data_IF_763721568763
#
_entry.id   IF_763721568763
#
_cell.length_a   1.000
_cell.length_b   1.000
_cell.length_c   1.000
_cell.angle_alpha   90.00
_cell.angle_beta   90.00
_cell.angle_gamma   90.00
#
_symmetry.space_group_name_H-M   'P 1'
#
loop_
_entity.id
_entity.type
_entity.pdbx_description
1 polymer ?
#
# COMPACT_ATOMS: atom_id res chain seq x y z
N UNK A 1 -27.60 29.57 -9.53
CA UNK A 1 -27.51 28.34 -8.96
C UNK A 1 -28.31 27.84 -10.16
N UNK A 2 -29.64 28.31 -10.67
CA UNK A 2 -30.26 27.78 -11.45
C UNK A 2 -29.26 27.09 -13.01
N UNK A 3 -28.83 28.18 -13.49
CA UNK A 3 -27.67 27.74 -14.69
C UNK A 3 -26.79 27.01 -14.49
N UNK A 4 -26.23 26.97 -13.10
CA UNK A 4 -24.97 25.88 -13.02
C UNK A 4 -25.74 24.56 -13.22
N UNK A 5 -26.74 24.30 -12.36
CA UNK A 5 -27.73 22.97 -12.81
C UNK A 5 -28.11 22.79 -14.12
N UNK A 6 -28.75 23.17 -14.90
CA UNK A 6 -28.88 22.98 -16.27
C UNK A 6 -27.38 22.62 -16.86
N UNK A 7 -26.76 23.56 -16.48
CA UNK A 7 -24.94 23.46 -17.75
C UNK A 7 -24.75 22.22 -16.86
N UNK A 8 -24.93 21.59 -16.08
CA UNK A 8 -24.46 20.20 -15.06
C UNK A 8 -25.18 19.01 -16.32
N UNK A 9 -26.33 19.13 -15.87
CA UNK A 9 -27.38 18.36 -16.62
C UNK A 9 -27.02 18.39 -17.81
N UNK A 10 -27.16 19.15 -18.67
CA UNK A 10 -26.81 19.19 -20.37
C UNK A 10 -25.13 18.54 -19.92
N UNK A 11 -24.10 18.98 -20.05
CA UNK A 11 -23.03 18.12 -19.54
C UNK A 11 -22.89 16.94 -18.85
N UNK A 12 -23.56 16.27 -18.29
CA UNK A 12 -23.56 14.91 -17.98
C UNK A 12 -24.70 13.85 -18.94
N UNK A 13 -25.28 14.47 -19.78
CA UNK A 13 -25.81 13.73 -20.92
C UNK A 13 -24.43 13.73 -22.38
N UNK A 14 -23.59 14.51 -22.44
CA UNK A 14 -22.82 14.13 -23.58
C UNK A 14 -21.15 13.29 -22.70
N UNK A 15 -21.29 13.49 -21.70
CA UNK A 15 -20.24 12.80 -20.99
C UNK A 15 -20.64 12.86 -19.42
N UNK A 16 -20.80 11.44 -19.05
CA UNK A 16 -21.03 11.11 -17.38
C UNK A 16 -20.07 11.53 -16.26
N UNK A 17 -18.76 12.01 -17.19
CA UNK A 17 -17.25 12.12 -16.23
C UNK A 17 -16.61 13.94 -16.34
N UNK A 18 -16.57 14.53 -15.79
CA UNK A 18 -15.90 16.00 -15.65
C UNK A 18 -14.29 15.71 -16.02
N UNK A 19 -13.61 16.91 -16.43
CA UNK A 19 -12.44 17.13 -17.36
C UNK A 19 -11.84 16.53 -15.90
N UNK A 20 -11.40 16.85 -14.89
CA UNK A 20 -10.46 16.59 -13.80
C UNK A 20 -10.78 14.89 -13.78
N UNK A 21 -11.85 13.68 -13.69
CA UNK A 21 -12.35 12.26 -13.51
C UNK A 21 -11.76 11.51 -14.88
N UNK A 22 -11.61 12.66 -16.00
CA UNK A 22 -10.97 12.27 -17.44
C UNK A 22 -9.54 11.99 -17.07
N UNK A 23 -8.94 12.86 -16.30
CA UNK A 23 -7.75 12.97 -16.51
C UNK A 23 -6.86 12.56 -15.05
N UNK A 24 -7.33 11.91 -14.33
CA UNK A 24 -7.83 11.35 -13.36
C UNK A 24 -7.22 9.40 -13.94
N UNK A 25 -8.29 9.17 -14.65
CA UNK A 25 -8.47 7.97 -15.07
C UNK A 25 -6.89 7.72 -16.06
N UNK A 26 -6.92 9.23 -17.50
CA UNK A 26 -5.80 9.09 -18.07
C UNK A 26 -4.44 8.68 -17.94
N UNK A 27 -4.35 9.33 -16.69
CA UNK A 27 -3.11 8.87 -15.43
C UNK A 27 -2.81 7.77 -15.11
N UNK A 28 -3.77 7.19 -14.89
CA UNK A 28 -4.35 6.21 -14.06
C UNK A 28 -3.78 5.68 -12.76
N UNK A 29 -4.39 7.18 -11.96
CA UNK A 29 -4.36 7.22 -10.55
C UNK A 29 -4.85 6.64 -9.70
N UNK A 30 -4.60 5.77 -8.69
CA UNK A 30 -5.44 4.81 -7.97
C UNK A 30 -6.24 5.90 -7.03
N UNK A 31 -7.49 6.12 -7.52
CA UNK A 31 -8.58 6.96 -6.76
C UNK A 31 -9.42 6.40 -6.87
N UNK A 32 -10.27 6.20 -5.82
CA UNK A 32 -11.46 5.62 -5.15
C UNK A 32 -12.50 6.76 -5.33
N UNK A 33 -13.49 6.70 -5.83
CA UNK A 33 -14.36 7.71 -6.06
C UNK A 33 -15.80 7.16 -5.26
N UNK A 34 -16.30 8.01 -4.05
CA UNK A 34 -17.19 7.82 -2.70
C UNK A 34 -18.44 7.97 -4.07
N UNK A 35 -18.86 8.49 -4.82
CA UNK A 35 -19.76 8.69 -6.07
C UNK A 35 -20.22 7.97 -6.74
N UNK A 36 -19.15 6.46 -6.82
CA UNK A 36 -19.40 5.66 -7.79
C UNK A 36 -20.11 4.97 -7.60
N UNK A 37 -21.38 4.68 -8.40
CA UNK A 37 -22.29 3.83 -8.08
C UNK A 37 -22.34 2.56 -8.39
N UNK A 38 -20.89 2.22 -9.10
CA UNK A 38 -20.20 1.05 -9.58
C UNK A 38 -20.68 0.10 -8.66
N UNK A 39 -21.42 -1.34 -8.86
CA UNK A 39 -21.48 -1.95 -7.74
C UNK A 39 -20.43 -2.98 -7.78
N UNK A 40 -19.54 -3.11 -6.49
CA UNK A 40 -18.17 -3.99 -6.69
C UNK A 40 -18.73 -5.21 -7.04
N UNK A 41 -17.72 -5.87 -7.21
CA UNK A 41 -18.16 -7.48 -7.29
C UNK A 41 -18.32 -8.12 -6.38
N UNK A 42 -19.45 -8.81 -6.13
CA UNK A 42 -20.19 -9.70 -5.03
C UNK A 42 -18.82 -11.15 -4.78
N UNK A 43 -17.71 -10.65 -4.19
CA UNK A 43 -16.62 -11.51 -4.07
C UNK A 43 -16.19 -11.57 -2.47
N UNK A 44 -15.81 -12.41 -1.77
CA UNK A 44 -15.31 -12.36 -0.58
C UNK A 44 -13.33 -11.73 -1.00
N UNK A 45 -13.01 -11.36 0.05
CA UNK A 45 -11.73 -10.28 0.28
C UNK A 45 -10.87 -11.44 0.30
N UNK A 46 -10.92 -12.71 0.33
CA UNK A 46 -9.74 -13.83 0.50
C UNK A 46 -9.68 -14.47 -1.19
N UNK A 47 -10.54 -13.79 -2.02
CA UNK A 47 -10.04 -14.15 -3.25
C UNK A 47 -9.36 -12.73 -4.24
N UNK A 48 -9.49 -11.78 -2.85
CA UNK A 48 -8.74 -10.51 -3.68
C UNK A 48 -7.11 -9.79 -2.90
N UNK A 49 -6.89 -10.28 -1.70
CA UNK A 49 -6.53 -9.80 -1.07
C UNK A 49 -5.12 -10.33 -1.69
N UNK A 50 -3.45 -10.12 -1.47
CA UNK A 50 -2.54 -10.67 -1.25
C UNK A 50 -2.19 -11.49 -0.24
N UNK A 51 -1.92 -12.52 -0.47
CA UNK A 51 -2.02 -13.84 0.15
C UNK A 51 -0.74 -13.79 1.14
N UNK A 52 -0.42 -14.13 2.40
CA UNK A 52 0.54 -14.15 3.50
C UNK A 52 2.14 -15.27 2.41
N UNK A 53 2.00 -15.86 1.36
CA UNK A 53 2.93 -16.44 0.93
C UNK A 53 3.96 -15.52 -0.16
N UNK A 54 3.03 -14.30 -0.41
CA UNK A 54 3.47 -13.46 -1.26
C UNK A 54 3.93 -11.80 -0.98
N UNK A 55 3.36 -12.00 0.60
CA UNK A 55 4.52 -10.98 1.08
C UNK A 55 5.23 -11.33 2.59
N UNK A 56 6.02 -9.87 2.46
CA UNK A 56 7.31 -10.12 3.26
C UNK A 56 6.69 -9.64 4.57
N UNK A 57 6.80 -10.75 5.83
CA UNK A 57 6.03 -10.55 7.53
C UNK A 57 7.64 -10.33 8.14
N UNK A 58 7.47 -9.83 8.98
CA UNK A 58 8.31 -10.18 10.03
C UNK A 58 8.44 -10.97 11.00
N UNK A 59 8.91 -11.81 11.53
CA UNK A 59 8.56 -12.61 13.00
C UNK A 59 9.13 -11.79 14.31
N UNK A 60 8.18 -12.02 15.25
CA UNK A 60 8.72 -11.26 16.18
C UNK A 60 9.37 -11.73 17.28
N UNK A 61 10.61 -12.37 16.64
CA UNK A 61 11.80 -13.20 17.20
C UNK A 61 12.43 -14.08 16.10
N UNK A 62 13.62 -13.72 16.18
CA UNK A 62 14.81 -14.10 15.55
C UNK A 62 15.45 -13.26 14.21
N UNK A 63 15.13 -11.54 14.31
CA UNK A 63 15.82 -10.95 13.44
C UNK A 63 16.55 -10.87 14.67
N UNK A 64 17.91 -10.17 13.90
CA UNK A 64 19.25 -9.05 14.28
C UNK A 64 19.10 -7.88 13.46
N UNK A 65 19.89 -6.94 13.96
CA UNK A 65 19.56 -5.61 13.68
C UNK A 65 20.45 -5.95 11.96
N UNK A 66 21.10 -6.45 11.77
CA UNK A 66 21.94 -6.20 10.45
C UNK A 66 21.02 -7.30 9.13
N UNK A 67 20.07 -7.92 10.03
CA UNK A 67 19.14 -8.83 9.19
C UNK A 67 17.60 -7.88 8.64
N UNK A 68 17.76 -6.68 9.32
CA UNK A 68 16.34 -5.86 9.40
C UNK A 68 16.81 -4.70 8.80
N UNK A 69 18.33 -4.68 8.56
CA UNK A 69 18.71 -3.43 7.55
C UNK A 69 18.81 -4.23 6.27
N UNK A 70 19.33 -5.13 6.15
CA UNK A 70 19.20 -6.01 4.71
C UNK A 70 17.80 -6.41 4.10
N UNK A 71 16.80 -6.30 5.17
CA UNK A 71 15.38 -6.31 4.87
C UNK A 71 14.96 -4.58 4.13
N UNK A 72 15.42 -3.76 4.42
CA UNK A 72 15.37 -2.34 4.18
C UNK A 72 16.07 -2.30 2.71
N UNK A 73 16.92 -2.48 2.96
CA UNK A 73 17.63 -2.49 1.31
C UNK A 73 17.17 -3.11 0.30
N UNK A 74 17.20 -4.55 0.38
CA UNK A 74 16.19 -5.24 -0.54
C UNK A 74 15.02 -5.30 -0.87
N UNK A 75 14.24 -4.52 -0.11
CA UNK A 75 12.43 -4.39 -0.22
C UNK A 75 12.45 -2.80 -0.61
N UNK A 76 11.03 -2.78 -1.20
CA UNK A 76 10.28 -1.30 -1.34
C UNK A 76 9.26 -0.74 -0.54
N UNK A 77 9.36 -2.41 -0.12
CA UNK A 77 7.67 -1.63 0.95
C UNK A 77 7.60 -0.88 1.93
N UNK A 78 6.46 0.03 2.32
CA UNK A 78 6.04 0.88 3.38
C UNK A 78 6.22 0.51 4.50
N UNK A 79 6.34 -1.25 4.99
CA UNK A 79 5.94 -1.43 6.28
C UNK A 79 5.49 -2.91 5.90
N UNK A 80 5.91 -3.42 7.29
CA UNK A 80 5.69 -5.27 7.45
C UNK A 80 4.34 -5.14 8.03
N UNK A 81 3.97 -6.37 8.17
CA UNK A 81 3.29 -6.72 9.29
C UNK A 81 4.19 -7.77 10.01
N UNK A 82 3.85 -7.67 11.39
CA UNK A 82 4.59 -8.34 12.42
C UNK A 82 3.76 -9.22 13.28
N UNK A 83 4.34 -10.60 13.06
CA UNK A 83 3.71 -11.91 13.40
C UNK A 83 4.21 -12.70 14.34
N UNK A 84 3.94 -13.75 14.83
CA UNK A 84 4.50 -13.89 16.42
C UNK A 84 5.51 -15.67 15.53
N UNK A 85 4.86 -16.36 15.00
CA UNK A 85 6.09 -17.03 14.18
C UNK A 85 5.07 -17.60 12.71
N UNK A 86 5.96 -18.35 11.83
CA UNK A 86 5.73 -18.95 10.74
C UNK A 86 4.48 -19.57 10.36
N UNK A 87 5.02 -20.81 11.61
CA UNK A 87 3.88 -21.62 11.46
C UNK A 87 2.85 -21.54 11.97
N UNK A 88 2.59 -20.17 13.00
CA UNK A 88 1.24 -20.21 13.23
C UNK A 88 0.88 -18.35 12.86
N UNK A 89 1.32 -17.51 12.04
CA UNK A 89 1.15 -16.16 11.66
C UNK A 89 0.23 -15.53 12.72
N UNK A 90 -0.12 -15.72 13.99
CA UNK A 90 -0.71 -15.41 14.33
C UNK A 90 -0.23 -13.73 14.18
N UNK A 91 -1.08 -12.17 14.06
CA UNK A 91 -0.60 -11.33 13.95
C UNK A 91 -0.59 -10.43 15.34
N UNK A 92 0.93 -9.56 15.48
CA UNK A 92 1.46 -9.18 16.33
C UNK A 92 1.07 -7.44 16.46
N UNK A 93 0.86 -7.19 15.08
CA UNK A 93 1.05 -5.70 14.62
C UNK A 93 1.73 -5.38 13.42
N UNK A 94 1.84 -4.17 13.42
CA UNK A 94 2.24 -3.42 12.04
C UNK A 94 3.62 -2.74 12.00
N UNK A 95 4.56 -2.54 11.21
CA UNK A 95 5.35 -1.55 11.13
C UNK A 95 6.06 -1.20 10.14
N UNK A 96 5.85 0.26 10.06
CA UNK A 96 6.17 0.98 8.90
C UNK A 96 7.63 0.96 8.41
N UNK A 97 7.95 0.94 7.42
CA UNK A 97 9.58 1.05 7.21
C UNK A 97 10.14 2.70 7.69
N UNK A 98 9.86 3.35 8.05
CA UNK A 98 9.94 5.26 8.52
C UNK A 98 10.09 4.51 9.93
N UNK A 99 9.10 3.99 10.49
CA UNK A 99 9.76 3.84 12.01
C UNK A 99 10.80 2.58 12.26
N UNK A 100 10.73 1.54 11.04
CA UNK A 100 11.83 0.42 11.53
C UNK A 100 13.18 0.96 11.39
N UNK A 101 13.61 1.99 10.46
CA UNK A 101 14.44 2.54 9.54
C UNK A 101 14.73 3.56 10.90
N UNK A 102 14.02 4.34 11.48
CA UNK A 102 14.18 5.25 12.32
C UNK A 102 14.73 4.65 13.34
N UNK A 103 14.12 3.19 14.46
CA UNK A 103 14.71 2.97 15.42
C UNK A 103 15.65 2.10 14.93
N UNK A 104 16.33 1.55 13.99
CA UNK A 104 17.10 0.76 13.98
C UNK A 104 18.35 2.00 13.71
N UNK A 105 18.48 3.42 13.67
CA UNK A 105 19.34 4.26 13.71
C UNK A 105 19.18 4.91 14.85
N UNK A 106 18.07 4.94 15.71
CA UNK A 106 18.24 5.73 17.32
C UNK A 106 19.35 4.90 17.84
N UNK A 107 18.75 3.44 17.78
CA UNK A 107 19.64 2.36 18.51
C UNK A 107 20.95 2.44 18.79
N UNK A 108 21.60 2.90 17.51
CA UNK A 108 23.01 3.15 16.88
C UNK A 108 23.72 4.05 17.83
N UNK A 109 22.57 5.35 17.70
CA UNK A 109 22.81 6.89 18.81
C UNK A 109 22.93 7.25 19.86
N UNK A 110 21.77 6.39 20.53
CA UNK A 110 21.73 6.71 22.00
C UNK A 110 21.66 5.69 23.50
N UNK A 111 22.53 4.37 22.58
CA UNK A 111 23.30 3.04 23.38
C UNK A 111 24.51 3.70 23.04
N UNK A 112 25.27 4.01 24.51
CA UNK A 112 26.85 4.41 24.42
C UNK A 112 27.68 3.56 24.40
N UNK A 113 27.09 2.18 23.71
CA UNK A 113 28.30 1.68 22.57
C UNK A 113 27.54 1.21 21.40
N UNK A 114 27.71 1.45 20.01
CA UNK A 114 27.54 1.13 19.14
C UNK A 114 26.64 -0.46 18.96
N UNK A 115 25.29 -0.35 19.29
CA UNK A 115 24.64 -2.21 19.28
C UNK A 115 25.58 -2.48 17.94
N UNK A 116 25.94 -3.51 18.09
CA UNK A 116 26.45 -5.09 17.14
C UNK A 116 25.41 -5.27 15.88
N UNK A 117 26.06 -5.14 15.05
CA UNK A 117 25.02 -5.96 14.06
C UNK A 117 24.35 -6.99 14.12
N UNK A 118 24.75 -7.78 14.70
CA UNK A 118 24.29 -9.23 15.55
C UNK A 118 23.67 -9.00 16.76
N UNK A 119 23.06 -7.93 17.36
CA UNK A 119 22.36 -7.78 18.37
C UNK A 119 20.52 -8.23 18.02
N UNK A 120 20.10 -9.06 19.10
CA UNK A 120 19.11 -9.43 18.51
C UNK A 120 17.82 -8.54 18.77
N UNK A 121 16.82 -8.28 17.86
CA UNK A 121 15.92 -7.57 17.95
C UNK A 121 14.59 -8.19 18.68
N UNK A 122 13.51 -7.37 18.91
CA UNK A 122 12.07 -8.33 19.38
C UNK A 122 11.23 -7.07 19.34
N UNK A 123 10.10 -7.84 18.91
CA UNK A 123 8.71 -7.21 18.33
C UNK A 123 7.57 -7.81 19.59
N UNK A 124 8.17 -8.76 20.45
CA UNK A 124 7.40 -9.09 21.72
C UNK A 124 7.95 -8.99 23.00
N UNK A 125 7.75 -8.91 23.98
CA UNK A 125 7.99 -8.84 25.37
C UNK A 125 8.91 -9.99 25.84
N UNK A 126 9.89 -9.93 26.31
CA UNK A 126 10.68 -10.87 26.96
C UNK A 126 11.14 -10.60 27.95
N UNK A 127 10.67 -11.17 29.14
CA UNK A 127 11.45 -10.45 30.26
C UNK A 127 12.70 -11.15 30.71
N UNK A 128 13.16 -12.03 30.11
CA UNK A 128 14.58 -12.13 30.59
C UNK A 128 15.78 -11.74 29.68
N UNK A 129 15.33 -10.70 28.51
CA UNK A 129 16.32 -10.21 27.69
C UNK A 129 17.31 -9.01 28.22
N UNK A 130 18.70 -9.26 28.24
CA UNK A 130 19.09 -8.00 28.63
C UNK A 130 18.98 -6.63 27.97
N UNK A 131 18.46 -5.38 28.46
CA UNK A 131 17.87 -4.68 27.75
C UNK A 131 19.66 -4.11 27.10
N UNK A 132 20.88 -4.21 27.46
CA UNK A 132 21.95 -3.61 27.41
C UNK A 132 22.66 -4.22 25.81
N UNK A 133 22.04 -5.52 25.58
CA UNK A 133 22.43 -6.80 23.96
C UNK A 133 21.51 -6.62 23.02
N UNK A 134 20.30 -5.86 23.61
CA UNK A 134 18.88 -7.08 22.92
C UNK A 134 18.23 -5.30 22.42
N UNK A 135 17.47 -5.05 21.53
CA UNK A 135 16.70 -3.54 21.06
C UNK A 135 15.18 -4.52 20.85
N UNK A 136 14.51 -3.56 21.58
CA UNK A 136 13.05 -4.14 21.75
C UNK A 136 12.03 -2.74 20.50
N UNK A 137 12.16 -3.34 19.78
CA UNK A 137 11.37 -2.31 18.31
C UNK A 137 9.77 -2.71 18.91
N UNK A 138 8.94 -3.00 20.11
CA UNK A 138 7.72 -2.96 20.29
C UNK A 138 6.87 -1.38 20.14
N UNK A 139 7.88 -0.61 20.39
CA UNK A 139 7.55 0.47 20.85
C UNK A 139 7.09 1.81 19.65
N UNK A 140 7.65 1.22 18.39
CA UNK A 140 7.54 1.51 17.06
C UNK A 140 6.94 0.58 15.99
N UNK A 141 6.12 -0.26 16.81
CA UNK A 141 5.24 -0.93 15.85
C UNK A 141 4.25 -0.56 16.39
N UNK A 142 3.05 -0.23 15.50
CA UNK A 142 1.40 -0.44 15.81
C UNK A 142 1.01 -1.57 16.02
N UNK A 143 0.25 -2.11 17.42
CA UNK A 143 -0.26 -3.20 17.68
C UNK A 143 -1.60 -2.95 17.45
N UNK A 144 -2.23 -1.99 16.83
CA UNK A 144 -3.31 -2.13 16.74
C UNK A 144 -3.97 -1.65 15.37
N UNK A 145 -3.32 -2.40 14.04
CA UNK A 145 -3.86 -2.06 12.67
C UNK A 145 -5.21 -2.39 12.48
N UNK A 146 -6.03 -1.63 11.73
CA UNK A 146 -7.20 -1.72 10.93
C UNK A 146 -7.13 -3.43 10.76
N UNK A 147 -7.72 -4.49 11.12
CA UNK A 147 -7.97 -5.85 10.32
C UNK A 147 -9.81 -6.26 10.27
N UNK A 148 -9.33 -7.21 9.57
CA UNK A 148 -10.68 -7.43 8.85
C UNK A 148 -10.58 -9.17 8.34
N UNK A 149 -12.19 -10.21 8.75
CA UNK A 149 -12.34 -10.93 8.54
C UNK A 149 -11.61 -11.63 6.93
N UNK A 150 -11.60 -12.40 6.61
CA UNK A 150 -10.93 -13.43 4.96
C UNK A 150 -12.40 -13.26 4.94
N UNK A 151 -13.84 -13.83 5.59
CA UNK A 151 -14.69 -13.88 4.72
C UNK A 151 -15.93 -12.55 4.68
N UNK A 152 -15.26 -11.45 4.93
CA UNK A 152 -15.84 -10.49 4.21
C UNK A 152 -16.32 -9.80 3.23
N UNK A 153 -17.02 -9.47 2.39
CA UNK A 153 -17.49 -8.78 1.65
C UNK A 153 -16.65 -7.60 0.80
N UNK A 154 -16.24 -7.81 -0.55
CA UNK A 154 -15.21 -6.48 -0.73
C UNK A 154 -15.88 -5.50 -0.69
N UNK A 155 -16.86 -5.08 -0.81
CA UNK A 155 -18.14 -3.61 -0.89
C UNK A 155 -18.08 -3.56 0.41
N UNK A 156 -17.99 -3.83 1.61
CA UNK A 156 -17.35 -3.60 3.29
C UNK A 156 -16.41 -3.19 3.01
N UNK A 157 -15.29 -3.82 2.65
CA UNK A 157 -13.89 -2.88 2.49
C UNK A 157 -13.99 -1.89 1.77
N UNK A 158 -14.22 -1.32 0.70
CA UNK A 158 -14.29 -0.52 -0.12
C UNK A 158 -14.75 0.54 0.13
N UNK A 159 -15.94 0.36 1.25
CA UNK A 159 -16.53 1.24 1.86
C UNK A 159 -15.57 1.79 3.41
N UNK A 160 -14.97 1.13 3.25
CA UNK A 160 -14.20 1.36 4.37
C UNK A 160 -12.87 2.55 4.25
N UNK A 161 -12.00 1.82 2.45
CA UNK A 161 -11.39 2.59 2.20
C UNK A 161 -11.95 3.95 1.92
N UNK A 162 -12.86 3.84 1.30
CA UNK A 162 -13.88 5.27 0.90
C UNK A 162 -14.40 6.39 2.06
N UNK A 163 -14.61 5.83 3.12
CA UNK A 163 -15.10 6.89 4.41
C UNK A 163 -14.48 6.98 5.40
N UNK A 164 -12.89 6.00 5.47
CA UNK A 164 -12.25 6.13 6.65
C UNK A 164 -10.71 6.57 6.35
N UNK A 165 -10.56 6.87 4.77
CA UNK A 165 -9.64 7.05 4.16
C UNK A 165 -8.41 5.99 4.45
N UNK A 166 -9.08 5.13 4.08
CA UNK A 166 -7.30 3.90 4.80
C UNK A 166 -6.46 3.78 3.57
N UNK A 167 -5.09 3.38 4.03
CA UNK A 167 -3.97 3.24 3.01
C UNK A 167 -3.81 1.79 3.08
N UNK A 168 -4.18 0.82 3.84
CA UNK A 168 -4.43 -0.43 3.51
C UNK A 168 -5.33 -1.16 5.10
N UNK A 169 -5.08 -2.31 5.02
CA UNK A 169 -6.26 -3.11 5.57
C UNK A 169 -5.50 -4.50 5.68
N UNK A 170 -5.01 -5.41 7.08
CA UNK A 170 -4.83 -6.57 7.19
C UNK A 170 -5.71 -7.66 7.28
N UNK A 171 -6.18 -8.69 6.45
CA UNK A 171 -6.68 -9.69 6.97
C UNK A 171 -6.66 -10.77 7.61
N UNK A 172 -7.36 -11.08 8.20
CA UNK A 172 -7.49 -11.87 9.42
C UNK A 172 -8.22 -13.09 9.52
N UNK A 173 -8.03 -14.53 10.13
CA UNK A 173 -8.82 -15.49 10.02
C UNK A 173 -8.43 -16.17 11.77
N UNK A 174 -9.53 -15.58 12.53
CA UNK A 174 -9.52 -16.16 14.00
C UNK A 174 -7.35 -15.83 14.64
N UNK A 175 -7.23 -14.44 14.40
CA UNK A 175 -6.34 -14.00 14.64
C UNK A 175 -5.08 -14.39 13.73
N UNK A 176 -5.03 -15.33 13.05
CA UNK A 176 -3.61 -15.58 12.37
C UNK A 176 -4.18 -14.59 10.70
N UNK A 177 -3.06 -13.91 10.67
CA UNK A 177 -3.05 -13.29 9.23
C UNK A 177 -2.39 -14.02 8.01
N UNK A 178 -3.81 -13.69 6.76
CA UNK A 178 -4.26 -14.35 6.02
C UNK A 178 -3.81 -13.68 4.39
N UNK A 179 -4.02 -12.22 4.69
CA UNK A 179 -3.23 -11.63 3.79
C UNK A 179 -3.58 -9.76 3.83
N UNK A 180 -2.80 -9.46 3.15
CA UNK A 180 -3.01 -7.53 3.17
C UNK A 180 -3.61 -7.21 1.96
N UNK A 181 -3.79 -5.65 2.21
CA UNK A 181 -5.24 -5.25 1.12
C UNK A 181 -4.98 -4.11 1.19
N UNK A 182 -4.46 -3.07 -0.03
CA UNK A 182 -4.16 -2.10 -0.60
C UNK A 182 -5.01 -0.97 -1.11
N UNK A 183 -5.12 0.23 -1.01
CA UNK A 183 -6.33 0.81 -1.99
C UNK A 183 -5.64 0.87 -3.16
N UNK A 184 -4.63 0.54 -3.31
CA UNK A 184 -4.60 0.15 -5.03
C UNK A 184 -4.94 -1.43 -5.71
N UNK A 185 -4.61 -2.22 -4.59
CA UNK A 185 -5.42 -3.36 -4.74
C UNK A 185 -6.64 -3.59 -5.12
N UNK A 186 -7.54 -2.31 -4.45
CA UNK A 186 -9.13 -2.57 -4.36
C UNK A 186 -9.44 -1.65 -5.59
N UNK A 187 -8.53 -0.81 -6.19
CA UNK A 187 -8.46 0.00 -7.07
C UNK A 187 -8.16 -0.82 -8.94
N UNK A 188 -7.31 -1.66 -8.73
CA UNK A 188 -7.05 -2.46 -9.64
C UNK A 188 -8.43 -3.02 -10.14
N UNK A 189 -8.91 -4.03 -9.17
CA UNK A 189 -10.03 -4.36 -9.40
C UNK A 189 -11.35 -3.73 -10.06
N UNK A 190 -11.64 -3.26 -9.08
CA UNK A 190 -12.56 -2.03 -9.89
C UNK A 190 -12.60 -1.16 -11.26
N UNK A 191 -11.07 -1.75 -11.70
CA UNK A 191 -10.99 -0.88 -13.04
C UNK A 191 -10.76 -2.08 -13.97
N UNK A 192 -10.75 -3.27 -13.56
CA UNK A 192 -10.33 -4.54 -14.46
C UNK A 192 -12.17 -4.86 -14.60
N UNK A 193 -13.20 -4.84 -13.62
CA UNK A 193 -14.51 -5.14 -13.16
C UNK A 193 -14.85 -4.30 -14.20
N UNK A 194 -14.68 -2.71 -14.50
CA UNK A 194 -15.15 -1.87 -15.44
C UNK A 194 -14.99 -2.26 -16.95
N UNK A 195 -14.18 -2.89 -16.58
CA UNK A 195 -13.49 -3.14 -18.21
C UNK A 195 -14.25 -4.87 -18.83
N UNK A 196 -14.33 -5.56 -18.12
CA UNK A 196 -14.59 -6.63 -17.93
C UNK A 196 -16.09 -6.65 -18.39
N UNK A 197 -16.73 -7.02 -19.94
CA UNK A 197 -18.12 -7.62 -20.12
C UNK A 197 -18.81 -8.65 -18.68
N UNK A 198 -20.09 -8.63 -18.59
CA UNK A 198 -20.64 -8.55 -17.53
C UNK A 198 -20.34 -10.46 -17.81
N UNK A 199 -20.40 -10.96 -18.92
CA UNK A 199 -20.58 -12.31 -19.81
C UNK A 199 -18.89 -13.46 -19.61
N UNK A 200 -17.55 -12.55 -19.22
CA UNK A 200 -16.70 -13.61 -18.96
C UNK A 200 -16.35 -14.02 -17.30
N UNK A 201 -16.57 -14.95 -16.92
CA UNK A 201 -16.40 -15.05 -15.22
C UNK A 201 -15.04 -14.97 -14.98
N UNK A 202 -14.70 -14.68 -13.86
CA UNK A 202 -13.48 -14.43 -13.29
C UNK A 202 -12.75 -15.54 -12.56
N UNK A 203 -11.74 -16.36 -13.76
CA UNK A 203 -11.15 -17.23 -13.61
C UNK A 203 -9.95 -17.05 -12.98
N UNK A 204 -9.06 -17.43 -11.67
CA UNK A 204 -8.20 -16.64 -10.69
C UNK A 204 -6.99 -16.54 -11.68
N UNK A 205 -5.86 -15.82 -10.61
CA UNK A 205 -4.54 -15.68 -10.68
C UNK A 205 -4.36 -14.79 -11.36
N UNK A 206 -4.26 -13.36 -11.15
CA UNK A 206 -3.62 -12.66 -11.76
C UNK A 206 -2.31 -11.99 -10.52
N UNK A 207 -1.62 -12.56 -10.77
CA UNK A 207 -0.30 -11.98 -9.59
C UNK A 207 0.58 -10.37 -10.41
N UNK A 208 0.65 -9.54 -9.27
CA UNK A 208 1.62 -8.60 -9.89
C UNK A 208 2.89 -8.84 -10.24
N UNK A 209 2.61 -8.62 -11.82
CA UNK A 209 3.49 -8.19 -12.92
C UNK A 209 3.87 -6.36 -12.17
N UNK A 210 5.52 -6.39 -12.16
CA UNK A 210 6.64 -5.25 -12.02
C UNK A 210 6.05 -3.86 -11.35
N UNK A 211 6.82 -4.03 -10.24
CA UNK A 211 7.97 -3.05 -9.99
C UNK A 211 7.90 -1.42 -10.57
N UNK A 212 7.09 -0.83 -11.69
CA UNK A 212 7.89 0.28 -12.08
C UNK A 212 6.54 1.84 -12.06
N UNK A 213 5.34 1.72 -11.15
CA UNK A 213 4.79 2.77 -10.95
C UNK A 213 4.90 3.42 -9.91
N UNK A 214 6.19 3.24 -8.93
CA UNK A 214 6.53 3.90 -7.63
C UNK A 214 7.19 5.34 -8.08
N UNK A 215 7.93 5.79 -9.00
CA UNK A 215 8.64 6.66 -9.35
C UNK A 215 7.76 7.97 -9.71
N UNK A 216 6.35 8.40 -9.90
CA UNK A 216 6.14 9.43 -10.66
C UNK A 216 5.18 10.18 -8.51
N UNK A 217 6.28 10.38 -8.15
CA UNK A 217 5.45 11.79 -6.77
C UNK A 217 5.36 12.72 -7.63
N UNK A 218 4.33 13.25 -6.99
CA UNK A 218 3.48 14.63 -7.51
C UNK A 218 4.75 16.13 -7.24
N UNK A 219 5.65 15.77 -7.22
CA UNK A 219 6.96 16.95 -6.53
C UNK A 219 8.18 17.07 -7.25
N UNK A 220 8.30 15.74 -8.62
CA UNK A 220 8.92 16.02 -9.29
C UNK A 220 9.08 17.09 -10.26
N UNK A 221 9.80 17.90 -9.46
CA UNK A 221 9.96 19.48 -10.73
C UNK A 221 10.99 18.75 -12.10
N UNK A 222 9.99 18.21 -12.84
CA UNK A 222 10.72 18.51 -13.62
C UNK A 222 11.54 19.96 -14.15
N UNK A 223 12.60 20.18 -14.17
CA UNK A 223 13.45 21.28 -14.63
C UNK A 223 13.95 20.77 -16.14
N UNK A 224 12.84 20.37 -16.62
CA UNK A 224 13.86 19.89 -18.57
C UNK A 224 13.60 21.26 -19.24
N UNK A 225 14.86 22.47 -19.33
CA UNK A 225 14.70 23.18 -20.27
C UNK A 225 13.99 23.09 -21.83
N UNK A 226 13.25 23.47 -22.42
CA UNK A 226 12.49 23.28 -23.30
C UNK A 226 13.94 24.18 -24.26
N UNK A 227 14.10 22.75 -24.86
CA UNK A 227 15.82 23.52 -26.28
C UNK A 227 14.68 23.73 -27.35
N UNK A 228 14.74 25.47 -27.46
CA UNK A 228 14.20 26.09 -28.19
C UNK A 228 14.95 25.71 -29.61
N UNK A 229 15.09 25.61 -30.60
CA UNK A 229 16.13 25.22 -31.92
C UNK A 229 15.67 26.24 -32.28
N UNK A 230 16.96 27.22 -32.75
CA UNK A 230 16.81 28.48 -33.68
C UNK A 230 16.49 28.38 -34.97
N UNK A 231 15.31 29.10 -35.29
CA UNK A 231 15.18 29.50 -36.99
C UNK A 231 16.41 29.53 -37.82
N UNK A 232 16.57 28.91 -38.84
CA UNK A 232 17.44 28.78 -39.79
C UNK A 232 16.75 29.93 -40.79
N UNK A 233 17.46 31.42 -40.98
CA UNK A 233 17.08 32.16 -41.66
C UNK A 233 18.41 32.21 -43.10
N UNK A 234 17.81 31.46 -43.87
CA UNK A 234 18.27 30.63 -45.25
C UNK A 234 18.19 30.98 -46.87
N UNK A 235 17.62 31.44 -46.63
CA UNK A 235 17.64 32.32 -48.73
C UNK A 235 17.14 31.00 -49.70
N UNK A 236 16.06 31.43 -50.36
CA UNK A 236 16.24 31.46 -51.48
C UNK A 236 14.93 31.76 -52.57
N UNK A 237 15.66 32.87 -53.25
CA UNK A 237 14.89 33.47 -54.46
C UNK A 237 13.63 34.40 -54.33
#
# INVERSE_FOLDING_TARGET
MIAVMLSKWCGDIFGKQGIYESWIHLNEYPFLDQKDDTPPPDVPVSQVMTSINDLTVITAVGHTVESLRNLLSSTSYRGFPVVSDMASPTLLGYISRNELSYALNASSSHHSGNLSPETQTFFSHQPFADPAETLDLRPWMDQTPITMNIHTNLLIVLNMFQRLGLRYVLIVNRGRLEGFLTKKDIWYILNESSKADPTSGIGGGILRADGSGEARGLLSRADNPMLVSPVDDGNML
#
